data_IF_301116149487
#
_entry.id   IF_301116149487
#
_cell.length_a   1.000
_cell.length_b   1.000
_cell.length_c   1.000
_cell.angle_alpha   90.00
_cell.angle_beta   90.00
_cell.angle_gamma   90.00
#
_symmetry.space_group_name_H-M   'P 1'
#
loop_
_entity.id
_entity.type
_entity.pdbx_description
1 polymer ?
#
# COMPACT_ATOMS: atom_id res chain seq x y z
N UNK A 1 18.72 33.56 33.89
CA UNK A 1 18.79 31.76 32.97
C UNK A 1 17.18 31.97 32.69
N UNK A 2 16.58 32.45 30.89
CA UNK A 2 15.69 32.12 31.10
C UNK A 2 15.46 30.56 29.92
N UNK A 3 14.99 29.69 30.53
CA UNK A 3 14.53 28.45 30.06
C UNK A 3 13.91 28.65 28.59
N UNK A 4 14.91 27.92 27.37
CA UNK A 4 13.97 27.74 25.87
C UNK A 4 13.46 26.41 25.82
N UNK A 5 11.92 26.67 25.34
CA UNK A 5 11.25 25.78 25.38
C UNK A 5 11.03 25.01 24.21
N UNK A 6 11.48 23.87 24.23
CA UNK A 6 11.62 22.90 22.33
C UNK A 6 10.08 23.11 21.94
N UNK A 7 10.47 23.56 20.58
CA UNK A 7 9.06 23.51 19.70
C UNK A 7 8.61 22.65 19.57
N UNK A 8 7.44 22.14 19.42
CA UNK A 8 7.15 20.79 18.68
C UNK A 8 7.01 20.74 16.90
N UNK A 9 7.37 19.71 16.84
CA UNK A 9 7.44 19.16 15.78
C UNK A 9 6.54 18.46 15.45
N UNK A 10 5.51 18.38 15.79
CA UNK A 10 3.85 17.93 15.85
C UNK A 10 3.25 17.88 15.15
N UNK A 11 3.20 19.39 14.11
CA UNK A 11 2.04 19.88 13.95
C UNK A 11 2.01 19.70 12.56
N UNK A 12 3.09 19.28 11.38
CA UNK A 12 2.89 18.82 10.17
C UNK A 12 2.14 17.44 10.02
N UNK A 13 2.26 16.46 10.33
CA UNK A 13 1.74 15.57 10.54
C UNK A 13 0.31 15.65 10.05
N UNK A 14 -0.36 16.30 11.28
CA UNK A 14 -1.80 16.07 11.80
C UNK A 14 -2.73 16.87 10.49
N UNK A 15 -1.70 18.15 9.68
CA UNK A 15 -2.18 18.76 8.56
C UNK A 15 -2.49 18.02 7.45
N UNK A 16 -1.34 17.19 7.05
CA UNK A 16 -1.37 16.26 6.07
C UNK A 16 -2.48 14.98 5.99
N UNK A 17 -2.88 14.52 7.18
CA UNK A 17 -4.06 13.43 7.05
C UNK A 17 -5.26 14.18 6.84
N UNK A 18 -5.71 15.30 6.92
CA UNK A 18 -6.78 16.31 7.27
C UNK A 18 -7.65 16.58 5.70
N UNK A 19 -6.66 16.13 5.07
CA UNK A 19 -6.91 16.61 3.33
C UNK A 19 -7.12 15.19 2.00
N UNK A 20 -6.98 13.92 3.20
CA UNK A 20 -6.78 12.45 2.72
C UNK A 20 -7.64 11.62 2.82
N UNK A 21 -8.25 11.50 2.14
CA UNK A 21 -9.25 10.48 1.79
C UNK A 21 -9.65 8.89 1.34
N UNK A 22 -9.97 7.94 1.62
CA UNK A 22 -9.76 6.72 1.24
C UNK A 22 -11.31 6.20 0.92
N UNK A 23 -11.90 5.53 -0.20
CA UNK A 23 -12.49 5.24 -0.85
C UNK A 23 -12.38 3.74 -1.07
N UNK A 24 -13.39 2.65 -0.86
CA UNK A 24 -13.23 1.23 -1.59
C UNK A 24 -14.00 1.43 -3.11
N UNK A 25 -13.20 0.90 -3.52
CA UNK A 25 -13.61 1.23 -5.44
C UNK A 25 -14.58 0.37 -5.79
N UNK A 26 -15.34 0.62 -5.92
CA UNK A 26 -16.86 -0.28 -6.54
C UNK A 26 -17.70 -0.07 -7.27
N UNK A 27 -17.75 1.00 -7.59
CA UNK A 27 -18.10 1.61 -9.02
C UNK A 27 -17.80 1.07 -9.89
N UNK A 28 -17.76 1.31 -11.54
CA UNK A 28 -17.55 0.99 -12.36
C UNK A 28 -16.24 2.27 -12.82
N UNK A 29 -16.93 3.76 -12.24
CA UNK A 29 -15.81 4.28 -12.50
C UNK A 29 -14.19 4.68 -11.58
N UNK A 30 -14.77 4.28 -10.51
CA UNK A 30 -13.41 3.66 -9.31
C UNK A 30 -12.89 2.31 -10.00
N UNK A 31 -13.36 1.44 -10.64
CA UNK A 31 -12.70 0.20 -10.88
C UNK A 31 -11.76 1.21 -12.16
N UNK A 32 -11.96 1.57 -13.31
CA UNK A 32 -11.59 2.53 -14.42
C UNK A 32 -10.27 3.42 -13.08
N UNK A 33 -10.25 3.74 -12.18
CA UNK A 33 -9.21 5.00 -11.87
C UNK A 33 -8.02 3.61 -11.30
N UNK A 34 -8.90 2.57 -10.46
CA UNK A 34 -7.66 1.62 -9.68
C UNK A 34 -6.93 1.07 -11.12
N UNK A 35 -7.75 0.63 -12.02
CA UNK A 35 -6.73 0.11 -13.10
C UNK A 35 -6.31 0.54 -13.55
N UNK A 36 -6.08 2.17 -13.88
CA UNK A 36 -5.05 3.50 -14.07
C UNK A 36 -4.03 3.25 -13.34
N UNK A 37 -4.55 3.28 -12.23
CA UNK A 37 -2.98 3.53 -10.78
C UNK A 37 -2.32 2.46 -11.16
N UNK A 38 -2.84 1.18 -11.01
CA UNK A 38 -2.09 -0.20 -11.47
C UNK A 38 -1.27 -0.32 -12.50
N UNK A 39 -1.67 0.13 -13.56
CA UNK A 39 -0.54 0.50 -15.07
C UNK A 39 0.40 1.44 -14.54
N UNK A 40 0.13 2.35 -13.89
CA UNK A 40 1.12 3.55 -13.43
C UNK A 40 2.15 2.73 -12.68
N UNK A 41 1.51 1.76 -11.48
CA UNK A 41 2.30 1.32 -10.57
C UNK A 41 3.47 0.35 -11.44
N UNK A 42 2.95 -0.76 -12.29
CA UNK A 42 3.73 -1.73 -13.30
C UNK A 42 4.54 -0.83 -14.21
N UNK A 43 4.14 0.10 -14.58
CA UNK A 43 4.88 1.08 -15.19
C UNK A 43 6.74 1.72 -14.37
N UNK A 44 6.16 2.10 -13.43
CA UNK A 44 7.07 2.98 -12.58
C UNK A 44 8.43 1.91 -11.55
N UNK A 45 7.99 0.28 -12.00
CA UNK A 45 9.24 -0.50 -11.51
C UNK A 45 10.10 -0.83 -12.26
N UNK A 46 10.25 -0.49 -13.82
CA UNK A 46 11.16 -1.22 -14.57
C UNK A 46 11.45 -2.55 -14.68
N UNK A 47 10.63 -3.55 -14.34
CA UNK A 47 10.33 -4.42 -14.90
C UNK A 47 8.94 -5.15 -14.95
N UNK A 48 8.65 -6.85 -15.70
CA UNK A 48 7.51 -6.99 -15.76
C UNK A 48 6.53 -7.31 -14.30
N UNK A 49 5.23 -7.36 -14.51
CA UNK A 49 4.87 -8.08 -13.10
C UNK A 49 4.05 -9.32 -13.96
N UNK A 50 4.21 -9.66 -14.96
CA UNK A 50 3.59 -10.57 -15.49
C UNK A 50 3.75 -12.56 -14.69
N UNK A 51 4.48 -12.71 -13.80
CA UNK A 51 4.94 -13.85 -12.90
C UNK A 51 3.59 -13.71 -12.16
N UNK A 52 3.03 -12.84 -11.75
CA UNK A 52 1.83 -12.21 -10.68
C UNK A 52 0.74 -12.41 -11.59
N UNK A 53 0.71 -12.94 -12.94
CA UNK A 53 -0.67 -13.11 -13.37
C UNK A 53 -1.29 -11.82 -13.55
N UNK A 54 -0.70 -10.76 -13.62
CA UNK A 54 -0.41 -8.73 -13.89
C UNK A 54 -2.16 -8.62 -14.65
N UNK A 55 -1.73 -9.83 -15.75
CA UNK A 55 -3.29 -9.04 -16.68
C UNK A 55 -4.35 -9.62 -16.38
N UNK A 56 -4.38 -10.79 -15.96
CA UNK A 56 -5.35 -11.55 -15.42
C UNK A 56 -6.21 -10.70 -13.83
N UNK A 57 -5.23 -9.98 -12.99
CA UNK A 57 -5.83 -9.29 -11.95
C UNK A 57 -6.40 -8.02 -12.89
N UNK A 58 -5.90 -7.34 -13.78
CA UNK A 58 -6.51 -6.40 -14.05
C UNK A 58 -7.86 -6.21 -15.02
N UNK A 59 -8.11 -7.55 -15.26
CA UNK A 59 -8.90 -8.17 -16.06
C UNK A 59 -10.27 -8.08 -15.42
N UNK A 60 -9.93 -8.71 -14.16
CA UNK A 60 -10.89 -8.93 -12.93
C UNK A 60 -11.25 -7.91 -11.84
N UNK A 61 -10.52 -7.25 -11.76
CA UNK A 61 -10.79 -6.37 -10.87
C UNK A 61 -12.49 -5.92 -10.62
N UNK A 62 -12.71 -5.75 -9.40
CA UNK A 62 -11.45 -5.87 -7.91
C UNK A 62 -11.36 -6.91 -7.38
N UNK A 63 -11.72 -8.41 -8.56
CA UNK A 63 -11.48 -9.54 -7.93
C UNK A 63 -11.12 -10.14 -6.38
N UNK A 64 -10.20 -10.20 -6.36
CA UNK A 64 -9.47 -10.90 -4.96
C UNK A 64 -9.48 -9.45 -3.59
N UNK A 65 -9.35 -8.30 -4.53
CA UNK A 65 -9.32 -7.68 -3.44
C UNK A 65 -11.27 -7.20 -2.97
N UNK A 66 -11.67 -7.47 -3.61
CA UNK A 66 -13.63 -7.14 -2.72
C UNK A 66 -13.66 -7.85 -1.87
N UNK A 67 -14.44 -6.67 -0.91
CA UNK A 67 -15.35 -7.23 0.36
C UNK A 67 -15.54 -8.37 0.18
N UNK A 68 -16.13 -9.22 1.45
CA UNK A 68 -15.54 -8.84 2.53
C UNK A 68 -14.08 -9.21 2.84
N UNK A 69 -13.24 -9.96 2.32
CA UNK A 69 -12.07 -10.65 2.38
C UNK A 69 -11.16 -9.69 2.09
N UNK A 70 -11.29 -8.73 1.10
CA UNK A 70 -10.32 -8.04 0.34
C UNK A 70 -10.82 -6.54 0.68
N UNK A 71 -9.78 -5.90 0.39
CA UNK A 71 -9.89 -4.06 0.32
C UNK A 71 -9.28 -3.44 -1.41
N UNK A 72 -10.04 -2.77 -2.05
CA UNK A 72 -8.92 -2.03 -2.92
C UNK A 72 -9.38 -0.13 -2.82
N UNK A 73 -8.48 0.36 -2.33
CA UNK A 73 -8.87 1.84 -1.71
C UNK A 73 -8.36 2.38 -2.93
N UNK A 74 -8.82 3.38 -3.08
CA UNK A 74 -8.16 4.68 -3.96
C UNK A 74 -8.14 6.27 -2.67
N UNK A 75 -7.06 6.63 -3.21
CA UNK A 75 -6.41 7.41 -2.06
C UNK A 75 -6.98 9.04 -2.91
N UNK A 76 -7.49 10.24 -2.35
CA UNK A 76 -7.66 11.72 -2.76
C UNK A 76 -7.06 12.57 -2.13
N UNK A 77 -6.28 12.95 -2.53
CA UNK A 77 -5.39 14.01 -1.54
C UNK A 77 -6.30 15.57 -2.26
N UNK A 78 -6.41 16.48 -1.20
CA UNK A 78 -6.86 17.52 -1.85
C UNK A 78 -7.66 17.80 -3.10
N UNK A 79 -8.82 16.43 -2.75
CA UNK A 79 -9.33 15.97 -3.90
C UNK A 79 -8.88 15.75 -5.54
N UNK A 80 -7.87 15.21 -5.01
CA UNK A 80 -7.67 14.84 -6.60
C UNK A 80 -6.68 13.18 -6.50
N UNK A 81 -7.12 12.46 -7.46
CA UNK A 81 -6.62 11.12 -7.03
C UNK A 81 -5.07 10.87 -7.26
N UNK A 82 -4.93 10.37 -5.56
CA UNK A 82 -3.28 10.47 -5.19
C UNK A 82 -2.41 9.02 -5.38
N UNK A 83 -3.36 7.78 -5.54
CA UNK A 83 -2.97 6.53 -5.48
C UNK A 83 -3.72 5.83 -4.95
N UNK A 84 -3.13 4.36 -4.89
CA UNK A 84 -4.44 3.61 -4.31
C UNK A 84 -3.22 2.08 -3.46
N UNK A 85 -4.28 1.43 -2.65
CA UNK A 85 -3.37 0.33 -2.17
C UNK A 85 -4.68 -1.18 -2.11
N UNK A 86 -4.07 -1.62 -1.79
CA UNK A 86 -4.97 -2.83 -2.16
C UNK A 86 -4.52 -3.75 -0.92
N UNK A 87 -5.96 -4.59 -0.41
CA UNK A 87 -5.42 -6.28 0.36
C UNK A 87 -6.11 -7.49 0.07
N UNK A 88 -5.70 -8.67 -0.16
CA UNK A 88 -6.33 -9.91 -0.45
C UNK A 88 -5.95 -10.59 0.51
N UNK A 89 -7.25 -11.93 0.78
CA UNK A 89 -6.88 -13.05 1.68
C UNK A 89 -5.51 -14.37 1.03
N UNK A 90 -4.76 -14.43 2.00
CA UNK A 90 -3.78 -15.19 1.41
C UNK A 90 -3.83 -17.05 2.15
N UNK A 91 -4.71 -16.89 3.40
CA UNK A 91 -4.73 -17.90 4.39
C UNK A 91 -5.88 -17.50 5.51
N UNK A 92 -6.48 -18.43 6.35
CA UNK A 92 -7.30 -17.84 7.43
C UNK A 92 -6.87 -16.85 8.05
N UNK A 93 -5.96 -17.02 8.22
CA UNK A 93 -5.67 -15.60 9.40
C UNK A 93 -4.74 -14.81 9.10
N UNK A 94 -4.02 -14.85 7.49
CA UNK A 94 -3.24 -13.70 6.61
C UNK A 94 -3.90 -13.31 5.33
N UNK A 95 -3.28 -11.92 5.17
CA UNK A 95 -3.41 -11.43 3.81
C UNK A 95 -2.14 -10.55 3.47
N UNK A 96 -2.04 -10.19 2.43
CA UNK A 96 -1.23 -9.62 1.81
C UNK A 96 -1.32 -8.44 1.09
N UNK A 97 -0.95 -7.17 1.25
CA UNK A 97 -0.56 -5.98 0.99
C UNK A 97 -0.10 -5.68 -0.67
N UNK A 98 -0.94 -5.44 -1.23
CA UNK A 98 -0.92 -5.41 -2.67
C UNK A 98 -0.75 -3.92 -3.41
N UNK A 99 -0.37 -3.81 -4.19
CA UNK A 99 -0.29 -2.17 -5.18
C UNK A 99 -0.51 -0.85 -4.73
N UNK A 100 0.55 -0.92 -2.91
CA UNK A 100 0.72 0.62 -2.82
C UNK A 100 1.64 1.22 -3.47
N UNK A 101 0.38 2.63 -4.57
CA UNK A 101 1.26 2.99 -5.28
C UNK A 101 0.84 4.56 -4.97
N UNK A 102 1.69 5.64 -4.99
CA UNK A 102 1.37 6.92 -4.88
C UNK A 102 2.39 7.74 -6.33
N UNK A 103 1.01 8.50 -6.72
CA UNK A 103 1.68 9.41 -8.17
C UNK A 103 2.75 10.29 -7.57
N UNK A 104 3.98 10.69 -8.71
CA UNK A 104 5.17 11.12 -8.41
C UNK A 104 4.58 12.84 -7.29
N UNK A 105 3.88 13.06 -8.07
CA UNK A 105 3.76 14.76 -7.33
C UNK A 105 2.93 14.54 -6.25
N UNK A 106 2.79 13.60 -5.28
CA UNK A 106 2.11 13.77 -4.21
C UNK A 106 3.21 12.52 -2.82
N UNK A 107 4.30 12.64 -3.37
CA UNK A 107 5.64 11.95 -2.62
C UNK A 107 6.22 13.15 -2.02
N UNK A 108 6.98 12.12 -1.32
CA UNK A 108 7.48 13.11 -0.08
C UNK A 108 6.75 13.98 1.04
N UNK A 109 5.44 13.92 0.94
CA UNK A 109 4.67 14.20 1.92
C UNK A 109 3.73 13.22 3.17
N UNK A 110 4.43 12.34 3.57
CA UNK A 110 4.11 11.14 4.33
C UNK A 110 3.00 10.31 3.90
N UNK A 111 2.60 10.49 3.20
CA UNK A 111 1.43 9.88 2.57
C UNK A 111 1.71 8.02 2.47
N UNK A 112 2.60 8.10 1.99
CA UNK A 112 2.71 6.26 1.96
C UNK A 112 2.57 5.67 2.77
N UNK A 113 3.11 6.52 4.12
CA UNK A 113 2.88 5.70 5.25
C UNK A 113 1.24 5.66 5.90
N UNK A 114 0.38 6.87 5.77
CA UNK A 114 -0.93 6.87 5.90
C UNK A 114 -1.51 5.63 5.25
N UNK A 115 -1.44 6.11 3.70
CA UNK A 115 -1.66 4.52 2.97
C UNK A 115 -1.83 3.00 3.58
N UNK A 116 -0.54 2.69 4.05
CA UNK A 116 0.16 1.47 4.95
C UNK A 116 -0.72 1.34 6.11
N UNK A 117 -0.79 2.47 7.00
CA UNK A 117 -1.65 2.30 8.03
C UNK A 117 -3.30 2.19 7.86
N UNK A 118 -4.15 2.83 6.73
CA UNK A 118 -4.68 2.38 6.39
C UNK A 118 -4.74 0.97 5.87
N UNK A 119 -4.34 0.52 5.09
CA UNK A 119 -4.42 -0.79 4.72
C UNK A 119 -4.33 -1.73 6.11
N UNK A 120 -3.47 -1.11 6.81
CA UNK A 120 -3.37 -2.07 7.91
C UNK A 120 -4.47 -1.97 8.70
N UNK A 121 -4.96 -1.00 9.21
CA UNK A 121 -5.93 -0.84 9.45
C UNK A 121 -7.66 -1.36 9.53
N UNK A 122 -7.62 -1.51 8.03
CA UNK A 122 -8.65 -2.70 7.27
C UNK A 122 -8.40 -3.70 7.40
N UNK A 123 -7.35 -4.54 7.40
CA UNK A 123 -6.56 -5.70 7.73
C UNK A 123 -7.01 -5.99 9.13
N UNK A 124 -7.00 -5.27 9.97
CA UNK A 124 -7.15 -5.41 11.57
C UNK A 124 -8.63 -5.74 11.78
N UNK A 125 -9.06 -4.57 11.35
CA UNK A 125 -11.16 -4.78 10.83
C UNK A 125 -11.80 -5.74 10.75
N UNK A 126 -11.17 -6.33 9.62
CA UNK A 126 -11.34 -7.48 9.00
C UNK A 126 -11.31 -8.90 9.72
N UNK A 127 -10.10 -9.23 10.75
CA UNK A 127 -9.97 -9.99 11.66
C UNK A 127 -8.67 -10.88 11.40
N UNK A 128 -8.14 -10.23 10.01
CA UNK A 128 -6.75 -11.09 9.81
C UNK A 128 -5.59 -10.56 11.52
N UNK A 129 -5.09 -11.44 11.43
CA UNK A 129 -3.59 -12.11 12.49
C UNK A 129 -2.41 -11.34 11.83
N UNK A 130 -2.12 -11.51 10.35
CA UNK A 130 -0.89 -11.52 10.02
C UNK A 130 -0.86 -10.53 8.65
N UNK A 131 -0.35 -9.56 8.15
CA UNK A 131 -0.48 -9.32 6.95
C UNK A 131 1.56 -9.69 5.94
N UNK A 132 1.34 -9.97 5.02
CA UNK A 132 2.69 -10.14 4.10
C UNK A 132 2.43 -9.29 2.84
N UNK A 133 3.59 -8.76 2.24
CA UNK A 133 3.58 -8.42 1.01
C UNK A 133 5.33 -8.86 0.78
N UNK A 134 5.31 -8.74 -0.46
CA UNK A 134 6.43 -9.07 -1.07
C UNK A 134 6.86 -7.35 -2.06
N UNK A 135 8.46 -7.21 -2.32
CA UNK A 135 9.09 -6.23 -2.70
C UNK A 135 10.17 -6.23 -2.94
N UNK A 136 10.82 -5.28 -3.99
CA UNK A 136 12.26 -5.58 -4.35
C UNK A 136 13.20 -4.41 -4.07
N UNK A 137 13.39 -4.58 -3.08
CA UNK A 137 14.62 -3.44 -2.18
C UNK A 137 15.75 -2.59 -3.30
N UNK A 138 16.12 -3.23 -4.15
CA UNK A 138 16.82 -2.23 -5.36
C UNK A 138 16.30 -0.89 -5.60
N UNK A 139 15.02 -1.40 -5.62
CA UNK A 139 13.92 -0.51 -6.73
C UNK A 139 13.06 0.44 -5.53
N UNK A 140 12.52 -0.50 -4.48
CA UNK A 140 11.85 0.22 -3.50
C UNK A 140 12.40 0.56 -2.30
N UNK A 141 13.57 0.97 -2.23
CA UNK A 141 14.13 1.48 -0.85
C UNK A 141 13.63 2.01 0.12
N UNK A 142 12.74 3.22 -0.22
CA UNK A 142 11.83 3.85 0.91
C UNK A 142 10.64 3.22 1.64
N UNK A 143 10.17 2.86 0.38
CA UNK A 143 9.07 1.25 1.11
C UNK A 143 9.93 0.34 1.68
N UNK A 144 10.27 -0.29 1.42
CA UNK A 144 11.34 -1.35 2.55
C UNK A 144 11.42 -0.52 3.72
N UNK A 145 12.32 0.96 3.69
CA UNK A 145 12.80 1.58 4.76
C UNK A 145 11.54 1.73 6.06
N UNK A 146 10.35 2.30 5.12
CA UNK A 146 9.03 2.45 5.72
C UNK A 146 8.74 1.49 6.54
N UNK A 147 8.26 0.33 5.16
CA UNK A 147 7.79 -1.32 6.10
C UNK A 147 8.34 -1.46 7.72
N UNK A 148 9.77 -1.33 7.49
CA UNK A 148 10.95 -1.52 8.56
C UNK A 148 10.53 -1.16 10.14
N UNK A 149 10.00 0.57 9.61
CA UNK A 149 9.50 1.51 10.89
C UNK A 149 7.85 1.41 11.21
N UNK A 150 7.29 0.79 10.13
CA UNK A 150 6.02 -0.33 10.65
C UNK A 150 6.01 -0.86 11.56
N UNK A 151 6.97 -1.78 11.77
CA UNK A 151 7.61 -3.21 12.35
C UNK A 151 7.18 -4.57 11.41
N UNK A 152 6.91 -4.04 10.16
CA UNK A 152 7.55 -5.33 9.10
C UNK A 152 8.69 -6.19 9.12
N UNK A 153 8.37 -7.40 9.42
CA UNK A 153 9.87 -8.12 9.54
C UNK A 153 10.01 -9.00 8.55
N UNK A 154 11.36 -9.43 8.38
CA UNK A 154 11.75 -10.32 7.06
C UNK A 154 11.38 -11.39 7.69
N UNK A 155 10.99 -12.33 6.50
CA UNK A 155 10.37 -13.81 6.26
C UNK A 155 11.02 -14.22 5.24
N UNK A 156 10.72 -15.34 5.28
CA UNK A 156 11.35 -16.71 4.13
C UNK A 156 10.46 -16.69 2.96
N UNK A 157 10.52 -16.51 1.79
CA UNK A 157 10.03 -16.54 0.63
C UNK A 157 8.43 -17.52 0.48
N UNK A 158 7.24 -16.71 0.69
CA UNK A 158 6.28 -17.52 0.60
C UNK A 158 5.19 -17.72 -1.26
N UNK A 159 5.73 -16.83 -1.71
CA UNK A 159 5.70 -17.08 -3.04
C UNK A 159 6.64 -16.50 -4.10
N UNK A 160 6.43 -17.21 -5.12
CA UNK A 160 7.19 -17.33 -6.20
C UNK A 160 7.89 -15.93 -6.61
N UNK A 161 9.04 -15.19 -6.82
CA UNK A 161 9.24 -13.93 -7.47
C UNK A 161 10.18 -13.52 -7.76
N UNK A 162 10.80 -13.76 -9.35
CA UNK A 162 11.88 -14.02 -9.87
C UNK A 162 12.79 -12.93 -10.04
N UNK A 163 12.47 -11.66 -9.28
CA UNK A 163 13.12 -10.35 -9.86
C UNK A 163 14.57 -10.31 -8.68
N UNK A 164 15.63 -10.24 -9.25
CA UNK A 164 16.73 -9.92 -8.26
C UNK A 164 16.53 -9.00 -7.15
N UNK A 165 16.94 -9.34 -5.87
CA UNK A 165 16.29 -8.59 -4.91
C UNK A 165 15.17 -8.80 -4.09
N UNK A 166 14.23 -9.38 -4.66
CA UNK A 166 12.95 -9.57 -3.96
C UNK A 166 13.08 -10.18 -2.40
N UNK A 167 11.83 -9.57 -1.60
CA UNK A 167 12.45 -9.34 -0.52
C UNK A 167 10.67 -9.40 0.04
N UNK A 168 10.75 -10.84 1.00
CA UNK A 168 9.27 -10.53 1.68
C UNK A 168 9.90 -10.32 3.53
N UNK A 169 7.98 -9.98 3.65
CA UNK A 169 7.89 -8.84 4.66
C UNK A 169 6.62 -9.66 5.51
N UNK A 170 6.62 -9.61 6.76
CA UNK A 170 5.26 -9.57 7.47
C UNK A 170 4.99 -9.24 8.75
N UNK A 171 4.21 -8.03 9.47
CA UNK A 171 3.81 -7.41 10.20
C UNK A 171 2.87 -8.68 10.91
N UNK A 172 2.99 -8.95 12.23
CA UNK A 172 1.90 -9.31 13.32
C UNK A 172 0.70 -7.84 13.41
N UNK A 173 -0.75 -8.01 13.40
CA UNK A 173 -1.76 -7.23 13.02
C UNK A 173 -2.20 -6.80 14.65
#
# INVERSE_FOLDING_TARGET
MRAENPISKNSSVSSVVKNLSFTQAESPAQIVQARELFLEYAQSLGFSLCFQNFDQELASLPGHYAPPNGRLLLAEYESQLAGCVALHKLASESCEMKRLYLRPQFRGKGLGRAFANRIISEARAIGYQRMRLDTVEPVMKDAVAMYRRLGFKEIAPYCDNPIAGALYMELEL
#
